data_IF_186133242229
#
_entry.id   IF_186133242229
#
_cell.length_a   1.000
_cell.length_b   1.000
_cell.length_c   1.000
_cell.angle_alpha   90.00
_cell.angle_beta   90.00
_cell.angle_gamma   90.00
#
_symmetry.space_group_name_H-M   'P 1'
#
loop_
_entity.id
_entity.type
_entity.pdbx_description
1 polymer ?
#
# COMPACT_ATOMS: atom_id res chain seq x y z
N UNK A 1 8.15 -49.52 4.19
CA UNK A 1 7.21 -49.08 4.29
C UNK A 1 6.81 -48.23 4.92
N UNK A 2 6.91 -46.58 4.58
CA UNK A 2 6.22 -45.54 4.11
C UNK A 2 4.99 -45.18 5.08
N UNK A 3 5.74 -44.72 6.33
CA UNK A 3 5.45 -43.43 7.10
C UNK A 3 5.21 -41.95 6.32
N UNK A 4 4.15 -42.17 5.72
CA UNK A 4 3.09 -40.87 5.10
C UNK A 4 2.06 -40.53 6.28
N UNK A 5 1.90 -39.53 7.04
CA UNK A 5 1.12 -38.95 8.01
C UNK A 5 1.08 -37.72 7.46
N UNK A 6 -0.03 -38.28 6.15
CA UNK A 6 -0.77 -37.12 5.38
C UNK A 6 -1.94 -36.96 6.42
N UNK A 7 -1.60 -35.72 7.25
CA UNK A 7 -3.37 -34.47 7.53
C UNK A 7 -3.77 -34.19 6.57
N UNK A 8 -4.38 -35.36 5.85
CA UNK A 8 -5.90 -34.85 4.65
C UNK A 8 -7.00 -34.72 5.58
N UNK A 9 -6.98 -34.00 6.67
CA UNK A 9 -8.59 -33.02 7.31
C UNK A 9 -8.79 -31.71 6.94
N UNK A 10 -8.84 -31.83 5.82
CA UNK A 10 -9.57 -30.18 5.20
C UNK A 10 -11.17 -31.40 4.73
N UNK A 11 -11.72 -31.55 5.27
CA UNK A 11 -12.86 -31.70 4.95
C UNK A 11 -13.85 -30.88 4.35
N UNK A 12 -14.35 -31.06 2.83
CA UNK A 12 -14.58 -30.11 1.77
C UNK A 12 -15.91 -29.72 2.29
N UNK A 13 -16.90 -30.31 3.02
CA UNK A 13 -18.15 -30.44 4.17
C UNK A 13 -17.45 -29.77 5.42
N UNK A 14 -16.88 -28.77 5.62
CA UNK A 14 -16.83 -27.68 6.42
C UNK A 14 -18.41 -26.94 5.42
N UNK A 15 -19.58 -27.46 5.83
CA UNK A 15 -20.93 -26.93 5.09
C UNK A 15 -21.22 -25.92 5.53
N UNK A 16 -21.84 -25.24 5.28
CA UNK A 16 -22.73 -23.99 5.02
C UNK A 16 -23.47 -24.18 6.66
N UNK A 17 -24.10 -25.67 6.14
CA UNK A 17 -24.74 -25.50 7.50
C UNK A 17 -24.54 -25.18 8.97
N UNK A 18 -22.91 -25.06 9.62
CA UNK A 18 -22.55 -24.61 10.72
C UNK A 18 -22.39 -23.01 10.54
N UNK A 19 -22.46 -22.30 9.33
CA UNK A 19 -22.01 -21.30 8.98
C UNK A 19 -23.90 -20.41 9.47
N UNK A 20 -24.96 -20.96 9.35
CA UNK A 20 -26.39 -20.94 10.04
C UNK A 20 -26.55 -20.28 10.90
N UNK A 21 -25.52 -20.50 11.95
CA UNK A 21 -25.79 -20.01 13.65
C UNK A 21 -24.76 -18.93 13.51
N UNK A 22 -24.34 -18.21 12.44
CA UNK A 22 -23.79 -17.16 12.54
C UNK A 22 -24.50 -15.90 11.89
N UNK A 23 -25.12 -16.45 11.14
CA UNK A 23 -26.25 -15.56 10.17
C UNK A 23 -27.62 -15.13 11.78
N UNK A 24 -27.97 -15.86 12.30
CA UNK A 24 -28.70 -15.72 13.12
C UNK A 24 -28.51 -14.18 13.47
N UNK A 25 -29.60 -13.88 13.42
CA UNK A 25 -30.21 -12.55 14.39
C UNK A 25 -29.06 -12.59 15.87
N UNK A 26 -28.18 -12.48 16.26
CA UNK A 26 -27.49 -12.31 17.63
C UNK A 26 -28.66 -10.95 18.66
N UNK A 27 -28.38 -10.69 19.57
CA UNK A 27 -29.50 -9.59 20.17
C UNK A 27 -28.81 -8.34 19.63
N UNK A 28 -30.02 -7.74 18.92
CA UNK A 28 -30.45 -6.61 18.35
C UNK A 28 -29.18 -5.82 18.67
N UNK A 29 -27.73 -5.36 18.01
CA UNK A 29 -27.19 -4.54 18.05
C UNK A 29 -27.91 -3.59 17.48
N UNK A 30 -27.93 -2.44 18.21
CA UNK A 30 -28.40 -1.00 18.27
C UNK A 30 -27.17 -0.72 16.73
N UNK A 31 -27.91 -0.91 15.53
CA UNK A 31 -27.09 -0.25 14.60
C UNK A 31 -27.61 1.34 14.45
N UNK A 32 -26.38 2.02 14.97
CA UNK A 32 -27.07 3.57 14.72
C UNK A 32 -26.91 4.03 13.05
N UNK A 33 -27.72 5.39 13.00
CA UNK A 33 -27.80 5.25 11.67
C UNK A 33 -26.56 5.79 10.74
N UNK A 34 -26.53 6.22 9.53
CA UNK A 34 -25.48 6.98 8.56
C UNK A 34 -25.06 8.18 9.18
N UNK A 35 -25.77 9.18 9.90
CA UNK A 35 -26.03 10.65 10.02
C UNK A 35 -25.56 10.86 11.51
N UNK A 36 -25.39 9.56 12.24
CA UNK A 36 -24.93 9.26 13.52
C UNK A 36 -23.29 8.90 13.73
N UNK A 37 -23.03 8.58 12.36
CA UNK A 37 -21.49 8.10 11.92
C UNK A 37 -20.78 9.31 11.18
N UNK A 38 -21.52 10.22 10.58
CA UNK A 38 -20.99 11.76 10.24
C UNK A 38 -20.55 12.58 11.89
N UNK A 39 -18.84 12.16 11.95
CA UNK A 39 -18.71 13.01 12.58
C UNK A 39 -18.51 14.52 12.31
N UNK A 40 -19.03 15.24 13.24
CA UNK A 40 -19.65 16.43 13.29
C UNK A 40 -18.78 17.08 12.22
N UNK A 41 -19.38 18.69 11.96
CA UNK A 41 -18.32 19.17 11.19
C UNK A 41 -17.54 19.82 12.03
N UNK A 42 -15.86 19.46 12.78
CA UNK A 42 -15.03 19.34 13.58
C UNK A 42 -14.06 20.14 11.65
N UNK A 43 -14.17 21.27 11.21
CA UNK A 43 -13.49 22.00 10.47
C UNK A 43 -11.97 21.09 10.67
N UNK A 44 -11.21 20.96 9.99
CA UNK A 44 -10.28 20.30 9.47
C UNK A 44 -9.30 21.66 10.66
N UNK A 45 -8.69 21.07 11.62
CA UNK A 45 -7.84 22.03 12.12
C UNK A 45 -6.78 22.73 11.03
N UNK A 46 -6.53 23.75 10.45
CA UNK A 46 -5.84 24.58 9.74
C UNK A 46 -4.06 23.43 9.86
N UNK A 47 -4.25 23.20 10.92
CA UNK A 47 -2.48 22.71 10.55
C UNK A 47 -2.49 21.28 10.51
N UNK A 48 -3.75 20.77 10.35
CA UNK A 48 -3.70 18.96 9.27
C UNK A 48 -4.04 19.31 8.44
N UNK A 49 -4.63 20.84 7.54
CA UNK A 49 -4.38 20.91 5.97
C UNK A 49 -3.49 20.98 5.81
N UNK A 50 -2.12 21.91 6.34
CA UNK A 50 -0.98 22.24 6.31
C UNK A 50 -0.26 21.25 5.76
N UNK A 51 -0.34 19.90 7.14
CA UNK A 51 -0.08 18.64 6.78
C UNK A 51 -0.35 17.81 5.91
N UNK A 52 -1.25 17.90 5.25
CA UNK A 52 -1.93 17.25 4.30
C UNK A 52 -1.58 17.61 2.92
N UNK A 53 -1.55 18.89 2.79
CA UNK A 53 -0.55 19.65 1.33
C UNK A 53 0.55 19.55 1.03
N UNK A 54 1.31 19.58 2.30
CA UNK A 54 2.75 18.81 2.28
C UNK A 54 3.35 17.75 2.28
N UNK A 55 2.24 16.92 2.42
CA UNK A 55 2.38 15.66 2.06
C UNK A 55 2.08 15.13 0.70
N UNK A 56 0.76 15.77 0.14
CA UNK A 56 1.04 15.96 -0.94
C UNK A 56 1.74 16.39 -2.00
N UNK A 57 2.48 17.77 -1.64
CA UNK A 57 3.61 18.26 -2.60
C UNK A 57 5.02 16.79 -2.60
N UNK A 58 5.20 16.42 -1.41
CA UNK A 58 6.32 15.50 -1.22
C UNK A 58 5.98 14.31 -1.65
N UNK A 59 4.99 14.10 -1.50
CA UNK A 59 4.12 12.62 -2.34
C UNK A 59 4.24 12.85 -4.39
N UNK A 60 3.70 13.87 -4.63
CA UNK A 60 3.65 14.27 -6.25
C UNK A 60 4.94 14.65 -6.65
N UNK A 61 6.45 15.06 -5.97
CA UNK A 61 7.87 15.01 -6.39
C UNK A 61 8.19 13.42 -6.30
N UNK A 62 7.75 12.93 -5.34
CA UNK A 62 8.33 11.11 -5.35
C UNK A 62 7.43 10.81 -6.47
N UNK A 63 6.31 10.64 -7.00
CA UNK A 63 5.86 10.60 -8.28
C UNK A 63 6.74 10.27 -9.38
N UNK A 64 7.13 11.78 -9.86
CA UNK A 64 7.60 12.25 -10.72
C UNK A 64 9.59 11.39 -10.06
N UNK A 65 9.63 11.77 -9.69
CA UNK A 65 10.98 10.73 -9.68
C UNK A 65 11.26 9.22 -9.82
N UNK A 66 9.95 9.04 -9.44
CA UNK A 66 9.63 7.32 -10.08
C UNK A 66 9.67 7.08 -11.13
N UNK A 67 8.93 7.98 -11.81
CA UNK A 67 8.71 8.09 -13.21
C UNK A 67 10.36 8.59 -14.09
N UNK A 68 10.87 9.31 -13.54
CA UNK A 68 12.13 9.85 -14.61
C UNK A 68 13.13 8.19 -14.12
N UNK A 69 13.36 7.99 -12.92
CA UNK A 69 13.98 6.50 -12.24
C UNK A 69 13.15 5.55 -13.51
N UNK A 70 12.24 5.05 -13.62
CA UNK A 70 11.71 3.97 -14.24
C UNK A 70 11.98 4.57 -15.87
N UNK A 71 11.85 5.34 -16.43
CA UNK A 71 12.72 5.50 -17.82
C UNK A 71 13.94 5.90 -17.97
N UNK A 72 15.09 6.13 -16.81
CA UNK A 72 16.24 6.03 -16.87
C UNK A 72 16.67 4.64 -17.03
N UNK A 73 16.07 4.16 -15.98
CA UNK A 73 16.37 2.52 -15.86
C UNK A 73 16.00 1.60 -17.05
N UNK A 74 15.16 2.11 -17.85
CA UNK A 74 14.76 1.49 -19.38
C UNK A 74 15.86 1.56 -19.99
N UNK A 75 16.56 2.96 -19.71
CA UNK A 75 17.98 2.62 -20.98
C UNK A 75 19.01 2.53 -21.01
N UNK A 76 18.61 1.55 -19.37
CA UNK A 76 20.42 0.50 -19.23
C UNK A 76 21.30 1.39 -18.26
N UNK A 77 20.98 2.60 -17.86
CA UNK A 77 21.84 3.22 -16.78
C UNK A 77 21.68 2.67 -15.28
N UNK A 78 22.84 2.81 -14.59
CA UNK A 78 22.89 2.07 -13.48
C UNK A 78 22.59 3.58 -12.39
N UNK A 79 22.67 2.83 -11.15
CA UNK A 79 21.91 3.96 -10.52
C UNK A 79 22.30 4.96 -9.84
N UNK A 80 23.82 4.88 -9.87
CA UNK A 80 24.91 5.60 -10.02
C UNK A 80 24.98 6.90 -10.85
N UNK A 81 24.37 6.59 -12.27
CA UNK A 81 24.66 7.81 -13.17
C UNK A 81 23.08 8.30 -12.86
N UNK A 82 21.97 7.81 -12.37
CA UNK A 82 20.85 8.09 -12.45
C UNK A 82 20.97 9.01 -11.52
N UNK A 83 21.33 8.91 -10.10
CA UNK A 83 21.79 9.53 -8.98
C UNK A 83 22.41 10.77 -9.47
N UNK A 84 23.50 10.77 -10.37
CA UNK A 84 24.22 11.78 -10.71
C UNK A 84 23.28 13.12 -11.68
N UNK A 85 22.32 12.77 -12.21
CA UNK A 85 21.16 13.01 -13.17
C UNK A 85 20.53 13.57 -12.70
N UNK A 86 19.96 13.15 -11.84
CA UNK A 86 18.79 13.58 -10.97
C UNK A 86 18.55 14.20 -9.74
N UNK A 87 20.15 14.27 -9.38
CA UNK A 87 20.89 15.52 -8.54
C UNK A 87 20.10 14.82 -7.27
N UNK A 88 20.21 13.43 -7.14
CA UNK A 88 19.28 13.53 -5.78
C UNK A 88 20.10 12.07 -5.12
N UNK A 89 20.16 11.53 -3.91
CA UNK A 89 20.76 10.38 -2.80
C UNK A 89 20.74 9.49 -3.58
N UNK A 90 22.10 8.78 -4.04
CA UNK A 90 22.23 7.92 -4.57
C UNK A 90 21.71 6.13 -3.55
N UNK A 91 21.00 6.50 -2.10
CA UNK A 91 20.40 5.33 -1.62
C UNK A 91 19.08 5.62 -1.98
N UNK A 92 18.25 6.63 -1.86
CA UNK A 92 16.95 7.35 -2.49
C UNK A 92 16.94 6.42 -3.85
N UNK A 93 17.83 6.85 -4.80
CA UNK A 93 17.34 6.14 -6.37
C UNK A 93 17.57 4.50 -5.98
N UNK A 94 18.38 4.19 -5.36
CA UNK A 94 18.78 2.30 -4.97
C UNK A 94 17.21 2.24 -4.81
N UNK A 95 16.22 2.86 -3.12
CA UNK A 95 15.25 2.66 -3.09
C UNK A 95 13.85 2.04 -3.83
N UNK A 96 14.24 3.40 -4.81
CA UNK A 96 13.31 3.41 -5.67
C UNK A 96 13.25 2.34 -6.94
N UNK A 97 14.79 2.38 -7.57
CA UNK A 97 15.15 1.07 -8.45
C UNK A 97 15.12 -0.36 -7.97
N UNK A 98 14.83 -0.94 -6.31
CA UNK A 98 14.43 -1.68 -5.96
C UNK A 98 12.90 -1.80 -5.99
N UNK A 99 12.76 -1.18 -5.70
CA UNK A 99 10.82 -1.19 -5.68
C UNK A 99 10.08 -1.18 -6.74
N UNK A 100 10.86 -0.31 -7.72
CA UNK A 100 10.25 -0.67 -9.33
C UNK A 100 11.23 -2.05 -10.02
N UNK A 101 12.05 -2.86 -9.55
CA UNK A 101 12.19 -3.84 -9.96
C UNK A 101 11.78 -5.27 -9.28
N UNK A 102 11.34 -5.00 -8.08
CA UNK A 102 10.64 -6.17 -7.67
C UNK A 102 8.79 -5.99 -7.79
N UNK A 103 8.36 -5.03 -8.74
CA UNK A 103 7.38 -4.73 -8.99
C UNK A 103 6.71 -5.93 -10.10
N UNK A 104 5.41 -6.49 -9.82
CA UNK A 104 4.77 -6.87 -10.86
C UNK A 104 3.65 -5.54 -11.42
N UNK A 105 3.44 -6.07 -12.79
CA UNK A 105 3.06 -5.23 -13.99
C UNK A 105 1.94 -4.41 -13.48
N UNK A 106 1.58 -4.41 -12.07
CA UNK A 106 -0.09 -3.70 -11.35
C UNK A 106 0.36 -2.38 -10.80
N UNK A 107 1.82 -2.61 -10.21
CA UNK A 107 1.91 -1.55 -9.70
C UNK A 107 2.22 -0.28 -10.38
N UNK A 108 1.73 1.03 -10.07
CA UNK A 108 1.25 2.36 -10.81
C UNK A 108 2.51 3.08 -9.66
N UNK A 109 2.65 4.09 -10.75
CA UNK A 109 3.93 5.06 -9.93
C UNK A 109 3.58 5.64 -8.31
N UNK A 110 2.53 6.35 -8.43
CA UNK A 110 1.89 5.97 -6.51
C UNK A 110 2.11 5.39 -5.93
N UNK A 111 1.78 4.24 -6.22
CA UNK A 111 2.32 3.25 -5.02
C UNK A 111 3.46 3.09 -4.69
N UNK A 112 4.28 3.06 -5.47
CA UNK A 112 5.53 2.90 -5.69
C UNK A 112 6.43 4.26 -4.37
N UNK A 113 5.54 5.58 -4.83
CA UNK A 113 6.19 6.54 -4.20
C UNK A 113 5.66 6.64 -2.75
N UNK A 114 4.50 6.15 -2.32
CA UNK A 114 3.98 5.95 -1.12
C UNK A 114 4.99 5.21 -0.42
N UNK A 115 5.37 3.75 -0.77
CA UNK A 115 6.23 2.87 -0.59
C UNK A 115 7.77 2.96 -0.06
N UNK A 116 7.86 4.17 -1.31
CA UNK A 116 9.42 4.83 -0.86
C UNK A 116 9.23 5.51 0.16
N UNK A 117 8.15 6.29 0.17
CA UNK A 117 8.20 7.35 1.27
C UNK A 117 8.08 7.13 3.15
N UNK A 118 7.80 5.36 2.74
CA UNK A 118 7.13 4.76 4.17
C UNK A 118 8.45 4.34 4.45
N UNK A 119 9.07 4.15 3.93
CA UNK A 119 10.89 3.34 3.91
C UNK A 119 12.13 4.77 4.36
N UNK A 120 11.49 6.15 4.67
CA UNK A 120 12.25 6.98 4.48
C UNK A 120 11.39 7.96 5.59
N UNK A 121 11.03 7.77 6.38
CA UNK A 121 10.29 8.24 7.81
C UNK A 121 11.08 7.21 8.78
#
# INVERSE_FOLDING_TARGET
>A
MDNDNKINNLDDTLDWEYMQDFYEEGPRKEVKSLEEYALGDDEPLSESIEEVNKSNETLLKTIKDVKDVRELLSTGKSVAEIAEVLHADADYIHTIAITLGYNTEDSGDIAIAHLVMMENE
#
